data_IF_899243483573
#
_entry.id   IF_899243483573
#
_cell.length_a   1.000
_cell.length_b   1.000
_cell.length_c   1.000
_cell.angle_alpha   90.00
_cell.angle_beta   90.00
_cell.angle_gamma   90.00
#
_symmetry.space_group_name_H-M   'P 1'
#
loop_
_entity.id
_entity.type
_entity.pdbx_description
1 polymer ?
#
# COMPACT_ATOMS: atom_id res chain seq x y z
N UNK A 1 21.55 -13.20 6.34
CA UNK A 1 21.02 -13.08 6.38
C UNK A 1 20.98 -13.46 5.91
N UNK A 2 20.67 -13.28 6.08
CA UNK A 2 19.98 -13.20 5.45
C UNK A 2 19.90 -13.25 5.02
N UNK A 3 19.89 -13.30 4.53
CA UNK A 3 19.20 -13.43 4.14
C UNK A 3 18.61 -12.78 4.07
N UNK A 4 18.85 -12.81 3.46
CA UNK A 4 18.13 -13.51 3.18
C UNK A 4 18.05 -12.66 3.10
N UNK A 5 17.98 -12.69 2.87
CA UNK A 5 17.59 -13.37 2.11
C UNK A 5 17.18 -12.54 1.45
N UNK A 6 17.41 -12.55 1.61
CA UNK A 6 17.08 -13.20 1.48
C UNK A 6 16.76 -12.99 1.20
N UNK A 7 16.80 -13.13 1.41
CA UNK A 7 15.79 -13.25 1.77
C UNK A 7 15.34 -12.81 1.96
N UNK A 8 14.94 -12.87 1.99
CA UNK A 8 14.68 -12.65 2.33
C UNK A 8 13.76 -12.23 2.60
N UNK A 9 12.51 -12.43 2.62
CA UNK A 9 12.34 -12.19 3.01
C UNK A 9 11.11 -12.43 3.63
N UNK A 10 11.43 -12.92 3.79
CA UNK A 10 10.41 -12.61 4.15
C UNK A 10 9.26 -12.35 4.21
N UNK A 11 8.69 -12.92 3.58
CA UNK A 11 7.34 -12.64 4.59
C UNK A 11 7.06 -11.25 5.30
N UNK A 12 7.71 -10.94 6.02
CA UNK A 12 7.81 -10.25 7.12
C UNK A 12 7.45 -8.61 6.37
N UNK A 13 6.49 -7.83 7.23
CA UNK A 13 6.47 -6.30 7.02
C UNK A 13 7.73 -5.74 7.30
N UNK A 14 8.25 -5.83 6.73
CA UNK A 14 9.82 -5.18 6.32
C UNK A 14 9.42 -3.56 5.77
N UNK A 15 9.74 -2.71 6.20
CA UNK A 15 9.44 -1.14 5.78
C UNK A 15 10.49 -0.58 6.07
N UNK A 16 10.90 -0.03 4.82
CA UNK A 16 12.16 0.66 5.24
C UNK A 16 12.07 2.26 4.85
N UNK A 17 11.21 2.84 3.69
CA UNK A 17 10.34 3.83 3.59
C UNK A 17 9.13 3.97 3.96
N UNK A 18 8.26 5.16 4.46
CA UNK A 18 7.17 5.44 4.51
C UNK A 18 7.14 7.37 3.88
N UNK A 19 5.70 7.10 3.38
CA UNK A 19 5.79 8.20 2.73
C UNK A 19 3.98 8.71 3.25
N UNK A 20 3.36 9.37 3.61
CA UNK A 20 2.07 9.79 3.87
C UNK A 20 1.68 10.37 2.28
N UNK A 21 0.60 10.15 2.43
CA UNK A 21 0.25 9.94 1.15
C UNK A 21 -1.32 11.27 1.02
N UNK A 22 -0.78 12.31 0.15
CA UNK A 22 -1.82 13.58 0.01
C UNK A 22 -3.11 12.76 -0.21
N UNK A 23 -3.92 14.02 -0.33
CA UNK A 23 -5.25 13.90 -0.60
C UNK A 23 -5.36 13.71 -2.35
N UNK A 24 -6.35 12.92 -3.00
CA UNK A 24 -6.28 12.50 -4.04
C UNK A 24 -5.82 11.35 -4.69
N UNK A 25 -5.69 10.78 -6.31
CA UNK A 25 -5.35 9.95 -6.70
C UNK A 25 -3.87 9.52 -6.55
N UNK A 26 -3.66 8.17 -6.21
CA UNK A 26 -1.81 8.00 -6.03
C UNK A 26 -1.69 7.01 -6.97
N UNK A 27 -0.74 6.51 -7.93
CA UNK A 27 -0.40 6.01 -8.79
C UNK A 27 1.53 5.59 -8.98
N UNK A 28 1.79 4.67 -9.05
CA UNK A 28 3.47 4.41 -9.25
C UNK A 28 3.55 4.31 -10.62
N UNK A 29 4.79 4.77 -10.79
CA UNK A 29 5.15 4.50 -12.58
C UNK A 29 4.83 2.99 -13.28
N UNK A 30 4.80 3.00 -13.98
CA UNK A 30 4.80 1.38 -14.64
C UNK A 30 5.89 1.11 -14.21
N UNK A 31 6.12 -0.55 -13.64
CA UNK A 31 7.02 -1.17 -13.66
C UNK A 31 7.84 -1.10 -12.24
N UNK A 32 6.72 -0.23 -11.21
CA UNK A 32 7.71 -0.34 -10.16
C UNK A 32 6.97 -1.65 -9.45
N UNK A 33 7.85 -1.66 -8.10
CA UNK A 33 7.21 -2.55 -7.09
C UNK A 33 5.82 -1.72 -6.09
N UNK A 34 5.41 -2.71 -6.03
CA UNK A 34 4.02 -2.89 -5.02
C UNK A 34 4.25 -1.82 -3.78
N UNK A 35 3.29 -1.07 -3.20
CA UNK A 35 4.21 -1.03 -2.22
C UNK A 35 2.80 -1.79 -1.28
N UNK A 36 2.89 -1.56 0.30
CA UNK A 36 2.07 -1.74 1.31
C UNK A 36 1.73 -0.86 1.92
N UNK A 37 0.13 -0.82 2.42
CA UNK A 37 -0.45 0.44 3.04
C UNK A 37 -1.04 0.72 4.56
N UNK A 38 -0.79 1.67 5.13
CA UNK A 38 -1.20 1.80 6.48
C UNK A 38 -2.14 2.56 6.51
N UNK A 39 -2.90 2.35 7.29
CA UNK A 39 -3.74 3.04 7.57
C UNK A 39 -4.21 3.53 8.95
N UNK A 40 -3.54 5.13 8.96
CA UNK A 40 -2.89 5.84 10.46
C UNK A 40 -4.15 6.51 10.99
N UNK A 41 -5.74 5.84 11.04
CA UNK A 41 -6.37 6.46 11.37
C UNK A 41 -7.05 5.47 12.56
N UNK A 42 -8.21 5.94 13.39
CA UNK A 42 -8.89 4.68 14.14
C UNK A 42 -9.54 3.96 13.65
N UNK A 43 -10.14 4.62 12.14
CA UNK A 43 -11.74 3.81 11.71
C UNK A 43 -11.03 3.36 9.90
N UNK A 44 -11.74 3.05 9.84
CA UNK A 44 -11.77 2.09 8.68
C UNK A 44 -11.67 2.82 7.23
N UNK A 45 -10.87 2.80 6.61
CA UNK A 45 -10.92 3.72 5.21
C UNK A 45 -11.35 2.71 3.50
N UNK A 46 -12.28 3.22 3.59
CA UNK A 46 -12.78 2.86 2.07
C UNK A 46 -12.47 3.48 0.95
N UNK A 47 -11.86 2.69 0.17
CA UNK A 47 -11.35 3.29 -1.46
C UNK A 47 -11.03 2.14 -2.87
N UNK A 48 -10.77 2.65 -3.66
CA UNK A 48 -10.26 1.91 -4.80
C UNK A 48 -8.78 2.09 -5.16
N UNK A 49 -8.51 0.32 -5.24
CA UNK A 49 -6.92 0.43 -5.39
C UNK A 49 -6.74 -0.24 -6.83
N UNK A 50 -5.77 -0.06 -6.94
CA UNK A 50 -5.54 -1.01 -8.04
C UNK A 50 -4.27 -1.66 -7.54
N UNK A 51 -4.51 -3.22 -7.55
CA UNK A 51 -3.50 -4.19 -6.89
C UNK A 51 -2.51 -4.77 -7.74
N UNK A 52 -1.37 -4.96 -7.52
CA UNK A 52 -0.77 -5.59 -7.98
C UNK A 52 -0.85 -6.55 -9.42
N UNK A 53 -1.84 -7.45 -9.44
CA UNK A 53 -2.52 -8.49 -10.02
C UNK A 53 -3.69 -8.67 -10.83
N UNK A 54 -3.98 -7.42 -10.41
CA UNK A 54 -5.84 -6.64 -10.81
C UNK A 54 -5.52 -6.69 -12.24
N UNK A 55 -5.03 -6.52 -12.97
CA UNK A 55 -4.65 -6.33 -14.38
C UNK A 55 -5.39 -5.08 -15.29
N UNK A 56 -5.39 -3.66 -13.89
CA UNK A 56 -5.93 -2.32 -14.69
C UNK A 56 -6.65 -2.58 -14.01
N UNK A 57 -7.34 -2.84 -13.43
CA UNK A 57 -8.86 -2.69 -12.68
C UNK A 57 -8.49 -2.50 -11.12
N UNK A 58 -9.22 -1.32 -10.93
CA UNK A 58 -9.28 -0.89 -9.57
C UNK A 58 -10.09 -1.64 -8.87
N UNK A 59 -10.67 -1.65 -7.79
CA UNK A 59 -10.83 -2.59 -7.04
C UNK A 59 -11.87 -1.87 -5.40
N UNK A 60 -12.58 -2.28 -5.17
CA UNK A 60 -13.11 -1.52 -4.03
C UNK A 60 -12.48 -1.85 -2.55
N UNK A 61 -11.61 -1.51 -1.69
CA UNK A 61 -11.25 -2.26 -0.68
C UNK A 61 -11.57 -1.36 0.63
N UNK A 62 -11.31 -2.30 1.82
CA UNK A 62 -11.47 -1.59 3.15
C UNK A 62 -9.90 -1.59 3.66
N UNK A 63 -9.77 -0.31 3.93
CA UNK A 63 -8.10 -0.47 4.95
C UNK A 63 -8.15 -0.38 6.37
N UNK A 64 -8.18 -1.32 7.42
CA UNK A 64 -8.24 -1.37 8.59
C UNK A 64 -6.91 -0.62 9.05
N UNK A 65 -7.01 -0.31 10.17
CA UNK A 65 -6.41 0.39 10.99
C UNK A 65 -5.04 -0.02 11.53
N UNK A 66 -3.72 0.28 11.13
CA UNK A 66 -2.52 -0.22 10.69
C UNK A 66 -1.89 -0.72 9.37
N UNK A 67 -1.16 -1.69 9.34
CA UNK A 67 -0.73 -2.57 8.03
C UNK A 67 -1.91 -3.11 7.88
N UNK A 68 -1.77 -3.17 6.18
CA UNK A 68 -2.88 -4.22 5.44
C UNK A 68 -2.18 -4.63 4.36
N UNK A 69 -2.55 -5.84 4.12
CA UNK A 69 -1.69 -6.65 3.17
C UNK A 69 -1.52 -6.46 1.69
N UNK A 70 -2.46 -5.79 1.44
CA UNK A 70 -2.52 -5.66 -0.16
C UNK A 70 -1.29 -5.14 -0.77
N UNK A 71 -1.08 -5.54 -1.95
CA UNK A 71 0.07 -4.96 -2.89
C UNK A 71 -0.20 -4.37 -3.43
N UNK A 72 -0.38 -2.96 -3.28
CA UNK A 72 -0.80 -1.72 -4.21
C UNK A 72 0.32 -0.98 -5.10
N UNK A 73 -0.45 -0.86 -6.01
CA UNK A 73 0.10 0.05 -7.07
C UNK A 73 -0.64 0.94 -7.50
N UNK A 74 -1.89 1.60 -7.18
CA UNK A 74 -2.32 2.93 -7.37
C UNK A 74 -4.15 2.83 -5.91
N UNK A 75 -4.18 3.86 -5.94
CA UNK A 75 -5.34 4.13 -5.16
C UNK A 75 -6.13 5.57 -5.34
N UNK A 76 -7.15 5.19 -5.44
CA UNK A 76 -8.26 6.39 -6.08
C UNK A 76 -8.67 7.38 -4.71
N UNK A 77 -9.03 8.73 -4.98
CA UNK A 77 -9.33 9.43 -4.20
C UNK A 77 -8.82 9.29 -2.33
N UNK A 78 -7.65 9.19 -2.37
CA UNK A 78 -6.80 8.97 -0.74
C UNK A 78 -7.60 9.86 -0.25
N UNK A 79 -7.97 9.91 0.64
CA UNK A 79 -8.43 10.97 1.63
C UNK A 79 -7.38 11.52 2.58
N UNK A 80 -7.78 12.85 3.19
CA UNK A 80 -6.44 13.57 3.62
C UNK A 80 -6.04 12.86 4.64
N UNK A 81 -4.51 12.83 5.22
CA UNK A 81 -3.82 12.50 6.38
C UNK A 81 -4.43 11.12 7.01
N UNK A 82 -4.59 10.12 6.30
CA UNK A 82 -5.39 8.68 6.13
C UNK A 82 -4.48 8.07 5.86
N UNK A 83 -3.35 7.96 5.55
CA UNK A 83 -2.93 6.36 4.50
C UNK A 83 -1.65 6.73 4.31
N UNK A 84 -0.78 5.98 4.88
CA UNK A 84 1.02 5.99 4.37
C UNK A 84 0.87 4.67 3.35
N UNK A 85 2.47 4.70 2.28
CA UNK A 85 2.49 3.09 1.98
C UNK A 85 3.76 3.26 2.51
N UNK A 86 4.67 1.84 2.14
CA UNK A 86 5.56 1.95 2.85
C UNK A 86 6.19 0.50 1.85
N UNK A 87 7.83 0.88 1.60
CA UNK A 87 8.16 -0.38 1.02
C UNK A 87 9.46 -0.97 1.30
#
# INVERSE_FOLDING_TARGET
MINLNQNERPTSLQVSRLYLLPAGDFELPYGSNAVLVKNITEDNVTVEVLLKDSEGQYVSTVFYPGWNPELVIGIRAVPESTLQVGN
#
